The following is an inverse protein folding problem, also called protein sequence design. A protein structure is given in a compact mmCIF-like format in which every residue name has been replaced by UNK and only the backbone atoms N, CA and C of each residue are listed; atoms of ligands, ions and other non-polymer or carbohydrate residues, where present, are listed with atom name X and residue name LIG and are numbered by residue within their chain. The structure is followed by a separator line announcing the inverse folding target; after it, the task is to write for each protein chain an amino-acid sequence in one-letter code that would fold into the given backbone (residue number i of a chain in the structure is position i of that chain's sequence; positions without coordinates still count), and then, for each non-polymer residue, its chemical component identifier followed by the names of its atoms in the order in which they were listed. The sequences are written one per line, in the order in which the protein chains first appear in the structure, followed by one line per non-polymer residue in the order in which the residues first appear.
data_IF_724234595184
#
_entry.id   IF_724234595184
#
_cell.length_a   1.000
_cell.length_b   1.000
_cell.length_c   1.000
_cell.angle_alpha   90.00
_cell.angle_beta   90.00
_cell.angle_gamma   90.00
#
_symmetry.space_group_name_H-M   'P 1'
#
loop_
_entity.id
_entity.type
_entity.pdbx_description
1 polymer ?
#
# COMPACT_ATOMS: atom_id res chain seq x y z
N UNK A 1 -32.82 12.16 27.43
CA UNK A 1 -32.49 11.98 26.10
C UNK A 1 -31.81 11.27 25.59
N UNK A 2 -32.08 9.74 24.76
CA UNK A 2 -31.62 8.84 24.06
C UNK A 2 -31.55 8.82 22.32
N UNK A 3 -30.62 8.74 21.47
CA UNK A 3 -30.98 8.41 20.43
C UNK A 3 -31.92 7.60 19.93
N UNK A 4 -32.69 6.52 20.74
CA UNK A 4 -33.99 5.96 20.32
C UNK A 4 -34.81 6.21 20.35
N UNK A 5 -34.87 7.75 21.64
CA UNK A 5 -35.76 8.59 21.70
C UNK A 5 -36.20 9.48 20.29
N UNK A 6 -35.18 9.80 19.76
CA UNK A 6 -35.16 10.21 18.35
C UNK A 6 -35.53 9.50 17.22
N UNK A 7 -35.36 8.28 17.50
CA UNK A 7 -35.72 7.26 15.93
C UNK A 7 -37.08 7.14 16.49
N UNK A 8 -37.50 6.74 17.17
CA UNK A 8 -39.22 6.62 17.78
C UNK A 8 -40.02 7.68 17.22
N UNK A 9 -39.12 9.26 17.89
CA UNK A 9 -40.24 10.59 17.20
C UNK A 9 -40.28 10.21 15.81
N UNK A 10 -39.22 10.29 15.10
CA UNK A 10 -38.80 9.99 13.64
C UNK A 10 -39.97 9.56 12.15
N UNK A 11 -39.84 8.17 13.72
CA UNK A 11 -40.96 6.93 12.85
C UNK A 11 -42.42 7.11 13.22
N UNK A 12 -43.19 7.64 14.08
CA UNK A 12 -44.13 8.49 14.45
C UNK A 12 -43.92 10.02 13.31
N UNK A 13 -43.80 10.70 13.12
CA UNK A 13 -43.88 11.75 12.48
C UNK A 13 -43.67 11.45 11.66
N UNK A 14 -43.59 10.34 10.74
CA UNK A 14 -43.61 10.36 9.32
C UNK A 14 -44.68 9.11 8.83
N UNK A 15 -44.85 8.51 10.28
CA UNK A 15 -46.17 7.69 9.45
C UNK A 15 -47.65 8.11 9.89
N UNK A 16 -47.19 9.42 10.52
CA UNK A 16 -48.44 9.91 11.91
C UNK A 16 -49.25 9.16 12.31
N UNK A 17 -48.50 7.89 13.02
CA UNK A 17 -49.55 6.95 13.42
C UNK A 17 -48.73 5.76 14.04
N UNK A 18 -48.84 5.79 15.45
CA UNK A 18 -48.15 4.75 16.50
C UNK A 18 -47.87 3.72 16.34
N UNK A 19 -49.18 3.22 15.69
CA UNK A 19 -49.03 1.73 14.86
C UNK A 19 -48.57 0.79 13.83
N UNK A 20 -48.75 2.02 13.17
CA UNK A 20 -47.69 1.88 11.80
C UNK A 20 -46.32 2.42 12.29
N UNK A 21 -45.98 3.19 13.29
CA UNK A 21 -44.17 3.59 13.74
C UNK A 21 -44.29 2.06 14.54
N UNK A 22 -44.81 1.29 15.44
CA UNK A 22 -44.34 0.61 16.31
C UNK A 22 -44.21 -0.72 15.37
N UNK A 23 -45.30 -0.74 14.35
CA UNK A 23 -45.02 -2.37 13.30
C UNK A 23 -43.71 -1.75 12.61
N UNK A 24 -42.94 -0.57 11.93
CA UNK A 24 -42.05 -0.33 11.04
C UNK A 24 -40.73 -0.62 12.30
N UNK A 25 -40.56 -0.24 13.22
CA UNK A 25 -39.65 -0.53 14.31
C UNK A 25 -39.61 -1.70 15.27
N UNK A 26 -40.57 -2.81 14.78
CA UNK A 26 -40.31 -4.08 15.11
C UNK A 26 -40.90 -4.27 16.99
N UNK A 27 -41.32 -2.93 17.70
CA UNK A 27 -41.62 -2.83 18.57
C UNK A 27 -43.29 -3.03 18.53
N UNK A 28 -43.71 -3.04 20.07
CA UNK A 28 -45.16 -3.00 20.43
C UNK A 28 -45.68 -1.69 21.03
N UNK A 29 -47.11 -1.16 20.68
CA UNK A 29 -47.09 0.34 20.59
C UNK A 29 -46.82 1.37 21.83
N UNK A 30 -47.29 0.50 22.74
CA UNK A 30 -47.45 1.11 24.40
C UNK A 30 -46.07 1.38 24.83
N UNK A 31 -44.78 0.64 24.87
CA UNK A 31 -44.20 1.63 25.18
C UNK A 31 -43.01 2.65 24.12
N UNK A 32 -43.39 2.49 22.82
CA UNK A 32 -43.43 3.30 21.97
C UNK A 32 -43.52 4.78 22.16
N UNK A 33 -45.59 4.68 22.46
CA UNK A 33 -46.17 5.93 23.33
C UNK A 33 -45.62 6.54 24.24
N UNK A 34 -45.00 5.57 25.30
CA UNK A 34 -44.88 6.17 26.39
C UNK A 34 -43.18 6.42 26.23
N UNK A 35 -42.34 6.69 25.64
CA UNK A 35 -41.25 6.88 25.88
C UNK A 35 -41.44 8.19 24.33
N UNK A 36 -42.33 8.73 24.03
CA UNK A 36 -42.34 9.84 23.09
C UNK A 36 -43.07 10.57 24.50
N UNK A 37 -44.19 10.37 25.14
CA UNK A 37 -44.31 11.31 26.51
C UNK A 37 -43.05 11.58 27.16
N UNK A 38 -42.27 10.35 27.66
CA UNK A 38 -40.84 11.07 28.22
C UNK A 38 -40.14 11.75 27.63
N UNK A 39 -39.69 11.79 25.94
CA UNK A 39 -38.98 12.48 25.83
C UNK A 39 -40.31 14.38 25.58
N UNK A 40 -41.20 14.47 25.00
CA UNK A 40 -41.89 15.76 25.18
C UNK A 40 -41.95 16.24 27.05
N UNK A 41 -41.88 15.13 27.83
CA UNK A 41 -41.66 16.02 29.10
C UNK A 41 -40.26 16.09 29.38
N UNK A 42 -39.17 15.73 29.07
CA UNK A 42 -37.45 16.09 29.48
C UNK A 42 -37.86 17.64 28.43
N UNK A 43 -38.03 17.50 27.00
CA UNK A 43 -38.12 19.18 26.21
C UNK A 43 -39.40 20.08 26.99
N UNK A 44 -39.90 19.61 27.83
CA UNK A 44 -41.40 20.89 28.10
C UNK A 44 -41.77 21.23 27.14
N UNK A 45 -42.73 20.01 26.27
CA UNK A 45 -43.31 20.64 25.44
C UNK A 45 -43.69 19.81 24.47
N UNK A 46 -45.07 19.57 24.04
CA UNK A 46 -45.73 18.54 23.25
C UNK A 46 -45.06 18.73 21.60
N UNK A 47 -44.87 17.69 21.20
CA UNK A 47 -44.15 17.41 19.78
C UNK A 47 -45.33 16.82 18.61
N UNK A 48 -46.44 16.15 19.35
CA UNK A 48 -47.59 15.38 18.50
C UNK A 48 -49.12 15.90 19.16
N UNK A 49 -49.62 16.69 18.17
CA UNK A 49 -51.20 16.31 18.34
C UNK A 49 -51.92 15.42 18.28
N UNK A 50 -52.09 14.51 19.61
CA UNK A 50 -52.84 13.24 19.86
C UNK A 50 -54.59 13.48 20.08
N UNK A 51 -55.32 12.72 19.16
CA UNK A 51 -56.90 13.05 19.20
C UNK A 51 -56.85 11.20 19.05
N UNK A 52 -58.37 10.68 19.56
CA UNK A 52 -58.05 9.12 19.30
C UNK A 52 -58.56 9.03 17.86
N UNK A 53 -58.35 9.64 16.67
CA UNK A 53 -58.32 9.47 15.44
C UNK A 53 -57.25 10.10 14.27
N UNK A 54 -56.80 10.85 14.99
CA UNK A 54 -55.11 11.78 14.23
C UNK A 54 -54.06 12.00 15.09
N UNK A 55 -53.10 11.75 14.77
CA UNK A 55 -51.64 11.87 14.96
C UNK A 55 -51.25 13.08 13.77
N UNK A 56 -50.68 14.15 14.81
CA UNK A 56 -50.03 15.62 13.74
C UNK A 56 -48.79 16.18 13.98
N UNK A 57 -48.00 16.70 13.35
CA UNK A 57 -46.84 17.28 14.16
C UNK A 57 -47.31 18.76 14.80
N UNK A 58 -46.97 18.93 15.94
CA UNK A 58 -47.04 20.30 16.77
C UNK A 58 -45.94 21.41 15.42
N UNK A 59 -45.99 22.40 15.85
CA UNK A 59 -44.60 23.25 15.46
C UNK A 59 -43.67 22.85 15.78
N UNK A 60 -43.58 22.82 17.31
CA UNK A 60 -42.37 22.35 18.23
C UNK A 60 -41.59 21.16 17.53
N UNK A 61 -42.52 19.96 17.21
CA UNK A 61 -42.55 18.64 16.52
C UNK A 61 -41.77 18.91 15.11
N UNK A 62 -42.47 19.84 14.35
CA UNK A 62 -41.82 20.16 12.97
C UNK A 62 -40.57 20.63 13.08
N UNK A 63 -39.98 21.61 13.95
CA UNK A 63 -39.11 22.11 14.15
C UNK A 63 -38.04 20.99 14.74
N UNK A 64 -37.98 20.08 15.62
CA UNK A 64 -37.56 19.21 16.12
C UNK A 64 -37.30 17.66 15.32
N UNK A 65 -38.26 17.84 14.32
CA UNK A 65 -38.34 16.34 13.51
C UNK A 65 -36.85 16.36 12.43
N UNK A 66 -36.89 17.73 11.89
CA UNK A 66 -35.42 18.33 11.07
C UNK A 66 -34.48 18.35 12.06
N UNK A 67 -34.34 18.54 12.94
CA UNK A 67 -33.09 18.04 14.06
C UNK A 67 -32.64 17.03 14.62
N UNK A 68 -33.81 16.42 14.55
CA UNK A 68 -33.28 14.51 14.69
C UNK A 68 -33.26 13.99 13.96
N UNK A 69 -33.29 13.73 12.81
CA UNK A 69 -33.56 13.76 11.44
C UNK A 69 -31.66 13.43 11.29
N UNK A 70 -30.97 14.87 10.93
CA UNK A 70 -30.04 15.53 10.92
C UNK A 70 -28.96 15.05 12.24
N UNK A 71 -29.40 15.03 13.42
CA UNK A 71 -28.86 14.10 14.29
C UNK A 71 -28.73 12.51 14.34
N UNK A 72 -29.73 11.62 14.00
CA UNK A 72 -29.47 10.45 13.05
C UNK A 72 -28.12 10.04 12.13
N UNK A 73 -29.09 11.06 11.06
CA UNK A 73 -28.01 10.71 9.90
C UNK A 73 -26.45 11.56 10.05
N UNK A 74 -25.70 11.91 11.28
CA UNK A 74 -24.11 12.33 11.57
C UNK A 74 -24.57 11.14 12.57
N UNK A 75 -24.97 10.22 13.18
CA UNK A 75 -24.93 9.26 13.71
C UNK A 75 -24.76 7.67 12.98
N UNK A 76 -25.31 7.94 11.94
CA UNK A 76 -25.10 6.96 10.79
C UNK A 76 -23.50 7.34 10.14
N UNK A 77 -23.38 8.56 9.60
CA UNK A 77 -21.91 8.85 9.19
C UNK A 77 -21.43 8.17 10.03
N UNK A 78 -20.92 8.67 11.19
CA UNK A 78 -19.44 8.36 11.89
C UNK A 78 -19.74 7.28 12.43
N UNK A 79 -20.80 6.22 12.08
CA UNK A 79 -20.45 4.77 12.45
C UNK A 79 -20.21 4.25 10.95
N UNK A 80 -20.36 5.09 10.01
CA UNK A 80 -20.03 4.72 8.47
C UNK A 80 -18.34 4.95 8.56
N UNK A 81 -18.15 5.86 8.69
CA UNK A 81 -16.65 6.26 8.81
C UNK A 81 -15.57 5.07 9.39
N UNK A 82 -16.48 5.36 11.10
CA UNK A 82 -15.77 4.07 11.60
C UNK A 82 -15.49 2.71 11.02
N UNK A 83 -16.01 2.26 10.44
CA UNK A 83 -16.34 0.98 9.79
C UNK A 83 -15.01 0.97 8.80
N UNK A 84 -15.41 1.97 7.70
CA UNK A 84 -14.44 2.25 6.95
C UNK A 84 -12.89 2.78 7.16
N UNK A 85 -12.35 3.38 8.56
CA UNK A 85 -11.17 3.02 8.90
C UNK A 85 -11.12 1.68 9.22
N UNK A 86 -11.96 1.38 10.00
CA UNK A 86 -11.71 -0.26 10.89
C UNK A 86 -11.30 -1.35 9.50
N UNK A 87 -11.63 -0.64 8.24
CA UNK A 87 -11.91 -1.74 7.17
C UNK A 87 -10.49 -1.59 6.90
N UNK A 88 -10.01 -0.71 6.85
CA UNK A 88 -8.61 -0.02 5.95
C UNK A 88 -9.63 0.71 4.25
N UNK A 89 -10.26 1.20 4.42
CA UNK A 89 -10.96 1.56 3.64
C UNK A 89 -10.60 3.09 3.02
N UNK A 90 -10.35 3.67 3.97
CA UNK A 90 -9.69 5.32 4.41
C UNK A 90 -8.56 5.29 5.30
N UNK A 91 -7.80 6.38 4.90
CA UNK A 91 -6.53 6.76 5.70
C UNK A 91 -4.88 7.09 4.72
N UNK A 92 -4.27 6.87 5.42
CA UNK A 92 -2.62 7.13 5.03
C UNK A 92 -1.90 5.38 4.87
N UNK A 93 -1.09 5.35 3.49
CA UNK A 93 0.10 4.39 3.28
C UNK A 93 1.20 4.62 3.42
N UNK A 94 2.02 5.06 4.22
CA UNK A 94 3.38 5.87 4.23
C UNK A 94 4.31 3.91 3.49
N UNK A 95 5.26 4.28 2.00
CA UNK A 95 5.81 3.64 1.47
C UNK A 95 7.17 3.95 1.44
N UNK A 96 8.14 3.43 2.58
CA UNK A 96 9.40 3.44 1.66
C UNK A 96 10.22 2.96 0.59
N UNK A 97 11.00 3.19 0.07
CA UNK A 97 11.48 2.53 -1.14
C UNK A 97 13.00 2.81 -1.80
N UNK A 98 13.34 2.72 -2.61
CA UNK A 98 14.18 3.48 -3.60
C UNK A 98 13.59 3.57 -4.78
N UNK A 99 14.64 4.68 -5.30
CA UNK A 99 14.19 5.09 -6.96
C UNK A 99 14.38 3.40 -8.07
N UNK A 100 15.07 2.70 -7.92
CA UNK A 100 15.08 1.34 -8.55
C UNK A 100 14.01 0.55 -8.38
N UNK A 101 13.59 0.40 -7.03
CA UNK A 101 12.41 -0.23 -6.97
C UNK A 101 10.69 0.09 -7.14
N UNK A 102 10.94 1.78 -7.42
CA UNK A 102 9.67 1.81 -7.90
C UNK A 102 9.15 1.67 -9.73
N UNK A 103 10.94 1.71 -10.10
CA UNK A 103 10.60 0.95 -11.84
C UNK A 103 10.35 -0.27 -12.05
N UNK A 104 10.40 -0.97 -10.70
CA UNK A 104 9.64 -2.39 -11.27
C UNK A 104 7.86 -2.69 -10.60
N UNK A 105 7.16 -3.41 -10.47
CA UNK A 105 6.17 -3.84 -10.04
C UNK A 105 5.46 -3.18 -9.31
N UNK A 106 5.97 -2.08 -8.57
CA UNK A 106 5.66 -1.54 -6.97
C UNK A 106 4.16 -0.45 -7.58
N UNK A 107 4.86 0.93 -8.74
CA UNK A 107 4.42 1.64 -9.06
C UNK A 107 2.78 1.07 -9.89
N UNK A 108 2.51 0.07 -10.46
CA UNK A 108 1.59 -0.73 -10.90
C UNK A 108 0.56 -1.24 -9.52
N UNK A 109 1.34 -1.23 -8.78
CA UNK A 109 0.72 -1.80 -7.34
C UNK A 109 0.08 -0.60 -6.87
N UNK A 110 0.53 0.20 -6.93
CA UNK A 110 0.32 1.52 -5.80
C UNK A 110 -1.33 2.20 -6.72
N UNK A 111 -0.98 1.99 -8.31
CA UNK A 111 -2.49 2.62 -8.73
C UNK A 111 -3.28 1.37 -8.85
N UNK A 112 -3.01 0.10 -8.86
CA UNK A 112 -4.39 -0.97 -8.37
C UNK A 112 -4.68 -0.56 -7.29
N UNK A 113 -4.29 -0.09 -5.97
CA UNK A 113 -4.22 0.11 -4.46
C UNK A 113 -5.38 1.13 -4.85
N UNK A 114 -4.66 2.18 -5.25
CA UNK A 114 -5.69 3.90 -5.17
C UNK A 114 -7.05 3.21 -5.96
N UNK A 115 -7.37 2.71 -7.21
CA UNK A 115 -8.40 2.03 -7.84
C UNK A 115 -9.08 1.45 -6.86
N UNK A 116 -8.62 0.88 -6.10
CA UNK A 116 -9.40 -0.21 -5.28
C UNK A 116 -10.11 0.36 -3.87
N UNK A 117 -9.01 1.32 -3.48
CA UNK A 117 -9.50 2.20 -1.94
C UNK A 117 -9.24 3.70 -1.99
N UNK A 118 -9.59 4.14 -2.89
CA UNK A 118 -9.91 5.71 -3.23
C UNK A 118 -9.65 6.49 -2.10
N UNK A 119 -10.14 6.07 -1.14
CA UNK A 119 -10.02 6.69 0.17
C UNK A 119 -8.75 6.88 0.88
N UNK A 120 -8.04 6.04 0.43
CA UNK A 120 -6.62 5.42 1.32
C UNK A 120 -5.22 6.53 0.56
N UNK A 121 -4.66 7.66 1.04
CA UNK A 121 -4.11 8.49 0.30
C UNK A 121 -2.73 7.46 0.44
N UNK A 122 -1.42 7.41 -0.30
CA UNK A 122 -0.32 6.40 -1.03
C UNK A 122 0.38 7.75 -0.69
N UNK A 123 1.40 7.92 0.42
CA UNK A 123 2.66 8.49 0.30
C UNK A 123 3.88 7.61 0.04
N UNK A 124 4.94 8.17 -1.10
CA UNK A 124 5.82 7.55 -1.04
C UNK A 124 7.05 8.41 -0.21
N UNK A 125 8.19 8.01 0.35
CA UNK A 125 9.50 7.81 1.12
C UNK A 125 10.33 7.55 0.32
N UNK A 126 10.95 8.38 -0.24
CA UNK A 126 12.37 7.65 -1.06
C UNK A 126 13.68 7.60 -0.42
N UNK A 127 14.22 6.90 0.50
CA UNK A 127 15.67 6.45 1.36
C UNK A 127 15.95 5.19 1.13
N UNK A 128 17.30 5.51 1.57
CA UNK A 128 18.64 4.71 1.57
C UNK A 128 17.75 3.01 2.01
N UNK A 129 18.11 1.98 2.12
CA UNK A 129 17.63 0.89 2.54
C UNK A 129 17.78 0.75 3.61
N UNK A 130 19.06 0.70 4.04
CA UNK A 130 19.55 1.20 5.56
C UNK A 130 18.97 1.86 6.82
N UNK A 131 17.72 2.77 6.09
CA UNK A 131 16.97 3.69 7.15
C UNK A 131 15.80 3.13 7.30
N UNK A 132 15.46 2.40 6.33
CA UNK A 132 13.58 2.02 5.85
C UNK A 132 13.67 0.78 7.61
N UNK A 133 14.33 0.41 7.94
CA UNK A 133 13.55 -0.71 9.27
C UNK A 133 14.26 0.53 10.98
N UNK A 134 14.55 1.81 10.76
CA UNK A 134 15.09 2.86 12.08
C UNK A 134 13.25 3.32 11.45
N UNK A 135 12.90 4.01 10.28
CA UNK A 135 11.28 4.71 9.76
C UNK A 135 10.56 3.71 10.30
N UNK A 136 10.38 2.74 10.14
CA UNK A 136 9.20 1.47 10.70
C UNK A 136 9.33 1.13 12.09
N UNK A 137 10.52 1.18 13.04
CA UNK A 137 10.16 1.70 13.98
C UNK A 137 9.55 2.78 14.36
N UNK A 138 10.45 4.07 14.02
CA UNK A 138 9.77 5.34 14.23
C UNK A 138 7.97 5.38 13.64
N UNK A 139 7.50 4.86 13.04
CA UNK A 139 5.99 4.60 12.50
C UNK A 139 6.36 6.03 11.34
N UNK A 140 7.23 6.34 11.00
CA UNK A 140 7.36 7.33 9.65
C UNK A 140 6.89 6.69 8.16
N UNK A 141 7.14 5.27 7.97
CA UNK A 141 6.56 4.43 7.57
C UNK A 141 5.73 2.88 7.60
N UNK A 142 4.90 2.86 6.73
CA UNK A 142 4.10 1.45 7.45
C UNK A 142 5.15 0.60 6.20
N UNK A 143 5.06 0.70 5.38
CA UNK A 143 5.83 -0.50 4.82
C UNK A 143 7.29 0.21 4.16
N UNK A 144 8.61 -0.57 3.90
CA UNK A 144 9.26 -0.59 3.48
C UNK A 144 9.21 -1.78 2.18
N UNK A 145 9.87 -1.54 1.24
CA UNK A 145 10.45 -2.01 0.34
C UNK A 145 12.00 -2.20 -0.32
N UNK A 146 12.60 -3.31 -0.11
CA UNK A 146 14.35 -3.24 -0.01
C UNK A 146 14.32 -4.29 -0.54
N UNK A 147 15.76 -4.85 -1.61
CA UNK A 147 16.67 -6.02 -1.29
C UNK A 147 17.14 -6.42 -0.37
N UNK A 148 17.29 -7.42 -0.02
CA UNK A 148 17.85 -7.77 1.03
C UNK A 148 17.96 -7.07 2.21
N UNK A 149 16.81 -7.71 3.21
CA UNK A 149 16.05 -7.04 4.54
C UNK A 149 17.10 -7.68 5.16
N UNK A 150 17.32 -6.56 6.11
CA UNK A 150 17.68 -6.68 7.52
C UNK A 150 17.77 -8.23 8.25
N UNK A 151 18.34 -8.99 9.65
CA UNK A 151 18.07 -9.44 10.17
C UNK A 151 17.31 -8.98 11.69
N UNK A 152 15.94 -8.68 11.30
CA UNK A 152 15.35 -8.04 12.44
C UNK A 152 13.91 -8.74 12.86
N UNK A 153 14.04 -9.39 14.38
CA UNK A 153 13.21 -10.07 14.33
C UNK A 153 11.91 -9.40 14.88
N UNK A 154 12.18 -8.46 14.92
CA UNK A 154 10.51 -7.83 14.93
C UNK A 154 10.21 -7.42 13.87
N UNK A 155 10.65 -7.25 13.07
CA UNK A 155 10.05 -6.68 11.58
C UNK A 155 9.91 -7.99 10.69
N UNK A 156 8.38 -7.86 9.87
CA UNK A 156 7.78 -9.16 9.34
C UNK A 156 8.45 -8.68 7.93
N UNK A 157 8.93 -9.68 7.40
CA UNK A 157 9.20 -9.96 5.48
C UNK A 157 8.39 -10.70 5.16
N UNK A 158 7.71 -10.24 3.62
CA UNK A 158 7.23 -10.54 2.78
C UNK A 158 7.85 -10.62 1.63
N UNK A 159 8.05 -11.55 1.15
CA UNK A 159 9.19 -11.42 -0.25
C UNK A 159 7.83 -11.40 -1.27
N UNK A 160 8.31 -9.88 -2.25
CA UNK A 160 7.07 -9.44 -2.64
C UNK A 160 7.43 -9.62 -4.39
N UNK A 161 8.66 -9.43 -4.94
CA UNK A 161 8.60 -10.64 -5.93
C UNK A 161 10.22 -10.95 -6.60
N UNK A 162 9.94 -11.82 -7.01
CA UNK A 162 11.94 -12.09 -7.74
C UNK A 162 12.11 -10.76 -8.53
N UNK A 163 13.72 -11.33 -8.81
CA UNK A 163 13.94 -10.14 -9.69
C UNK A 163 15.62 -10.36 -10.12
N UNK A 164 15.72 -10.49 -11.13
CA UNK A 164 16.72 -11.16 -11.71
C UNK A 164 18.20 -9.80 -11.60
N UNK A 165 19.10 -10.37 -11.73
CA UNK A 165 20.70 -9.36 -11.65
C UNK A 165 21.21 -9.40 -13.18
N UNK A 166 21.02 -8.52 -14.06
CA UNK A 166 22.09 -8.39 -15.21
C UNK A 166 23.76 -7.67 -14.97
N UNK A 167 24.14 -7.31 -16.51
CA UNK A 167 25.38 -6.52 -16.29
C UNK A 167 24.79 -5.46 -17.54
N UNK A 168 24.81 -4.15 -16.51
CA UNK A 168 24.73 -2.94 -17.69
C UNK A 168 26.50 -2.31 -18.14
N UNK A 169 25.79 -2.33 -19.69
CA UNK A 169 27.34 -2.00 -20.46
C UNK A 169 27.05 -0.66 -21.05
N UNK A 170 28.09 0.17 -21.04
CA UNK A 170 28.07 1.31 -21.95
C UNK A 170 27.71 0.07 -23.63
N UNK A 171 26.76 1.17 -24.80
CA UNK A 171 26.40 0.31 -25.68
C UNK A 171 27.51 -0.38 -26.73
N UNK A 172 28.49 0.50 -26.79
CA UNK A 172 29.67 0.30 -27.71
C UNK A 172 30.54 -0.72 -27.18
N UNK A 173 30.73 -1.29 -25.64
CA UNK A 173 31.39 -2.38 -25.07
C UNK A 173 31.33 -3.50 -25.48
N UNK A 174 32.61 -4.26 -25.66
CA UNK A 174 32.82 -5.61 -26.39
C UNK A 174 31.95 -6.37 -26.26
N UNK A 175 31.72 -6.66 -25.00
CA UNK A 175 30.45 -7.75 -24.29
C UNK A 175 29.22 -7.19 -24.85
N UNK A 176 28.83 -6.02 -25.54
CA UNK A 176 27.29 -5.90 -25.50
C UNK A 176 26.59 -6.56 -26.69
N UNK A 177 27.50 -7.28 -27.72
CA UNK A 177 27.37 -7.59 -28.95
C UNK A 177 26.63 -9.18 -28.56
N UNK A 178 27.11 -9.92 -27.33
CA UNK A 178 26.67 -11.26 -26.61
C UNK A 178 24.91 -10.94 -26.05
N UNK A 179 24.51 -12.00 -26.54
CA UNK A 179 23.26 -12.31 -26.06
C UNK A 179 22.79 -12.24 -24.03
N UNK A 180 23.84 -13.05 -24.14
CA UNK A 180 23.97 -13.34 -22.19
C UNK A 180 25.51 -13.10 -21.68
N UNK A 181 25.99 -12.62 -20.63
CA UNK A 181 27.61 -12.72 -20.14
C UNK A 181 27.75 -13.66 -18.80
N UNK A 182 29.06 -14.37 -18.91
CA UNK A 182 28.97 -14.88 -18.18
C UNK A 182 29.75 -14.54 -16.92
N UNK A 183 29.74 -14.10 -15.33
CA UNK A 183 30.45 -13.52 -14.72
C UNK A 183 31.67 -13.25 -14.79
N UNK A 184 32.40 -14.28 -14.96
CA UNK A 184 33.83 -14.37 -15.12
C UNK A 184 34.37 -13.79 -16.26
N UNK A 185 33.41 -13.47 -17.57
CA UNK A 185 34.08 -12.38 -18.27
C UNK A 185 34.56 -11.04 -17.90
N UNK A 186 33.78 -10.68 -16.74
CA UNK A 186 33.96 -8.85 -16.42
C UNK A 186 35.21 -8.96 -15.47
N UNK A 187 35.87 -10.13 -15.13
CA UNK A 187 36.85 -9.97 -14.62
C UNK A 187 38.02 -9.07 -14.90
N UNK A 188 38.39 -8.61 -15.53
CA UNK A 188 39.24 -7.70 -16.28
C UNK A 188 38.69 -5.94 -16.44
N UNK A 189 37.54 -6.16 -16.51
CA UNK A 189 36.53 -5.01 -16.06
C UNK A 189 36.66 -3.89 -15.06
N UNK A 190 36.61 -2.50 -15.76
CA UNK A 190 36.53 -1.74 -14.15
C UNK A 190 34.84 -1.77 -13.77
N UNK A 191 34.80 -1.83 -12.33
CA UNK A 191 33.21 -1.93 -11.88
C UNK A 191 32.69 -0.49 -11.34
N UNK A 192 31.73 -0.40 -11.69
CA UNK A 192 30.77 1.16 -11.33
C UNK A 192 29.82 0.62 -9.61
N UNK A 193 29.80 0.65 -8.77
CA UNK A 193 28.83 0.10 -7.44
C UNK A 193 27.90 1.00 -6.73
N UNK A 194 27.21 0.24 -6.15
CA UNK A 194 26.68 0.84 -4.88
C UNK A 194 27.84 1.22 -3.85
N UNK A 195 27.11 1.95 -3.20
CA UNK A 195 27.92 2.25 -1.44
C UNK A 195 26.77 1.36 -0.97
N UNK A 196 27.96 0.99 0.06
CA UNK A 196 27.08 0.98 1.83
C UNK A 196 26.05 -0.35 1.31
N UNK A 197 25.46 -1.32 0.67
CA UNK A 197 24.69 -1.74 0.09
C UNK A 197 24.56 -3.20 0.47
N UNK A 198 23.78 -3.69 1.33
CA UNK A 198 24.19 -5.40 1.22
C UNK A 198 23.89 -6.17 -0.01
N UNK A 199 22.57 -5.68 -0.38
CA UNK A 199 22.87 -6.46 -2.12
C UNK A 199 24.42 -6.54 -2.86
N UNK A 200 25.02 -4.92 -2.53
CA UNK A 200 26.32 -4.84 -3.53
C UNK A 200 27.53 -5.63 -2.91
N UNK A 201 27.13 -6.18 -1.54
CA UNK A 201 28.41 -7.08 -0.55
C UNK A 201 27.77 -8.73 -1.53
N UNK A 202 26.28 -9.03 -1.96
CA UNK A 202 26.07 -10.20 -2.04
C UNK A 202 26.43 -10.52 -3.81
N UNK A 203 26.77 -9.12 -4.71
CA UNK A 203 27.32 -9.08 -5.80
C UNK A 203 28.50 -9.11 -5.78
N UNK A 204 29.52 -8.50 -4.96
CA UNK A 204 30.74 -9.17 -4.93
C UNK A 204 31.35 -10.03 -4.16
N UNK A 205 30.47 -11.32 -3.48
CA UNK A 205 30.88 -12.64 -3.38
C UNK A 205 30.50 -13.69 -4.56
N UNK A 206 29.26 -13.25 -5.18
CA UNK A 206 29.19 -13.80 -6.20
C UNK A 206 29.99 -13.97 -7.41
N UNK A 207 30.90 -12.56 -7.70
CA UNK A 207 32.30 -12.35 -8.41
C UNK A 207 33.29 -13.54 -7.71
N UNK A 208 33.58 -13.43 -6.37
CA UNK A 208 34.41 -14.00 -5.81
C UNK A 208 34.23 -15.44 -6.33
N UNK A 209 33.12 -15.74 -6.18
CA UNK A 209 32.83 -17.45 -6.41
C UNK A 209 32.92 -17.78 -7.79
N UNK A 210 32.94 -17.14 -8.63
CA UNK A 210 33.36 -16.80 -9.79
C UNK A 210 34.83 -16.57 -10.16
N UNK A 211 35.76 -16.83 -8.93
CA UNK A 211 37.34 -16.79 -9.21
C UNK A 211 38.09 -15.51 -9.34
N UNK A 212 36.89 -13.77 -9.21
CA UNK A 212 37.83 -13.10 -9.56
C UNK A 212 36.87 -11.67 -8.47
N UNK A 213 38.09 -10.88 -8.09
CA UNK A 213 37.82 -9.76 -7.32
C UNK A 213 37.25 -8.79 -8.30
N UNK A 214 36.19 -7.89 -7.94
CA UNK A 214 35.89 -7.14 -9.02
C UNK A 214 36.44 -4.98 -8.63
N UNK A 215 36.89 -4.90 -9.41
CA UNK A 215 37.63 -3.57 -9.62
C UNK A 215 37.22 -2.54 -9.17
N UNK A 216 36.71 -2.04 -8.30
CA UNK A 216 35.43 -0.73 -8.40
C UNK A 216 36.50 0.63 -8.59
N UNK A 217 35.84 1.28 -9.53
CA UNK A 217 36.45 2.03 -10.31
C UNK A 217 35.82 3.87 -9.26
N UNK A 218 34.14 3.61 -9.06
CA UNK A 218 33.48 4.29 -8.39
C UNK A 218 33.19 3.88 -7.81
N UNK A 219 32.09 4.28 -6.88
CA UNK A 219 30.92 3.94 -5.81
C UNK A 219 29.67 5.08 -5.63
N UNK A 220 29.01 5.00 -5.97
CA UNK A 220 27.53 5.88 -6.13
C UNK A 220 26.41 5.51 -5.03
N UNK A 221 25.52 6.03 -4.46
CA UNK A 221 24.14 5.95 -3.13
C UNK A 221 22.91 5.36 -4.43
N UNK A 222 22.79 6.09 -5.44
CA UNK A 222 21.41 6.24 -6.12
C UNK A 222 21.79 5.09 -7.08
N UNK A 223 21.37 4.20 -7.82
CA UNK A 223 20.62 3.34 -9.08
C UNK A 223 21.14 3.97 -10.06
N UNK A 224 20.71 5.05 -10.37
CA UNK A 224 20.36 5.99 -11.36
C UNK A 224 21.79 6.72 -12.13
N UNK A 225 22.63 6.79 -10.59
CA UNK A 225 23.83 7.33 -10.97
C UNK A 225 24.62 6.32 -11.40
N UNK A 226 24.15 5.42 -10.59
CA UNK A 226 25.30 4.07 -11.19
C UNK A 226 24.96 3.48 -12.71
N UNK A 227 23.29 4.23 -13.35
CA UNK A 227 23.71 3.76 -14.71
C UNK A 227 24.10 4.54 -15.55
N UNK A 228 24.24 5.99 -15.28
CA UNK A 228 24.66 7.37 -15.53
C UNK A 228 26.34 6.87 -15.74
N UNK A 229 27.12 6.96 -14.53
CA UNK A 229 28.28 6.34 -14.84
C UNK A 229 28.97 5.29 -15.83
N UNK A 230 28.31 4.01 -16.02
CA UNK A 230 28.53 2.95 -16.94
C UNK A 230 28.11 3.79 -18.35
N UNK A 231 26.76 4.79 -19.25
CA UNK A 231 26.69 5.13 -20.21
C UNK A 231 27.26 5.96 -20.61
N UNK A 232 28.43 6.43 -19.08
CA UNK A 232 29.76 7.55 -19.50
C UNK A 232 31.19 7.00 -20.16
N UNK A 233 30.91 5.46 -20.04
CA UNK A 233 31.91 4.56 -19.87
C UNK A 233 32.70 4.05 -19.39
N UNK A 234 32.57 4.82 -17.84
CA UNK A 234 33.53 4.50 -16.56
C UNK A 234 33.78 3.45 -16.25
N UNK A 235 32.92 2.52 -16.33
CA UNK A 235 33.05 0.78 -16.25
C UNK A 235 32.09 0.15 -16.77
N UNK A 236 31.30 -0.91 -15.87
CA UNK A 236 30.29 -1.98 -16.07
C UNK A 236 29.77 -2.29 -14.88
N UNK A 237 28.54 -2.55 -14.55
CA UNK A 237 27.88 -2.90 -13.23
C UNK A 237 26.61 -4.23 -13.10
N UNK A 238 27.07 -4.48 -12.18
CA UNK A 238 26.06 -5.43 -11.59
C UNK A 238 24.96 -4.89 -11.21
N UNK A 239 23.64 -4.96 -11.72
CA UNK A 239 22.29 -4.55 -11.59
C UNK A 239 20.84 -5.20 -11.42
N UNK A 240 20.08 -5.11 -10.59
CA UNK A 240 18.72 -5.43 -10.68
C UNK A 240 17.87 -5.30 -12.22
N UNK A 241 17.06 -6.13 -12.93
CA UNK A 241 16.62 -5.76 -14.34
C UNK A 241 15.52 -4.61 -14.42
N UNK A 242 15.12 -3.83 -13.06
CA UNK A 242 14.01 -3.06 -12.78
C UNK A 242 14.98 -1.87 -12.92
N UNK A 243 16.16 -1.77 -13.05
CA UNK A 243 17.57 -0.69 -12.41
C UNK A 243 17.44 -0.36 -14.27
N UNK A 244 17.36 -1.15 -15.65
CA UNK A 244 17.50 -0.81 -16.40
C UNK A 244 16.32 -1.01 -17.78
N UNK A 245 15.26 -0.94 -16.70
CA UNK A 245 13.82 -1.03 -17.64
C UNK A 245 13.65 0.48 -18.22
N UNK A 246 14.08 1.13 -18.27
CA UNK A 246 13.98 2.54 -19.14
C UNK A 246 15.01 2.10 -20.17
N UNK A 247 14.93 1.73 -21.37
CA UNK A 247 15.41 1.57 -22.64
C UNK A 247 16.36 3.02 -23.53
N UNK A 248 17.93 2.71 -22.76
CA UNK A 248 18.92 4.05 -23.10
C UNK A 248 19.42 3.48 -24.54
N UNK A 249 19.73 4.20 -25.18
CA UNK A 249 20.59 3.82 -26.35
C UNK A 249 22.01 3.66 -26.20
N UNK A 250 22.52 4.30 -25.12
CA UNK A 250 23.68 4.37 -24.75
C UNK A 250 23.85 3.23 -23.88
N UNK A 251 23.39 2.29 -23.31
CA UNK A 251 23.30 1.45 -22.58
C UNK A 251 22.99 0.58 -22.84
N UNK A 252 23.70 -0.82 -23.04
CA UNK A 252 23.05 -2.47 -22.97
C UNK A 252 23.27 -2.86 -21.80
N UNK A 253 21.99 -3.75 -21.48
CA UNK A 253 21.68 -4.51 -20.56
C UNK A 253 21.85 -6.13 -21.04
N UNK A 254 22.85 -6.94 -20.17
CA UNK A 254 22.41 -7.79 -20.83
C UNK A 254 22.36 -9.39 -19.51
N UNK A 255 21.70 -10.30 -19.42
CA UNK A 255 21.33 -11.27 -18.78
C UNK A 255 22.96 -12.13 -18.20
N UNK A 256 22.78 -12.48 -17.10
CA UNK A 256 23.74 -13.36 -17.12
C UNK A 256 23.71 -14.51 -17.37
N UNK A 257 24.77 -15.52 -17.46
CA UNK A 257 24.84 -16.96 -17.46
C UNK A 257 25.41 -17.62 -16.05
N UNK A 258 24.41 -18.62 -16.05
CA UNK A 258 24.84 -19.48 -14.77
C UNK A 258 24.19 -19.38 -13.60
N UNK A 259 24.56 -19.47 -12.93
CA UNK A 259 24.00 -18.98 -11.15
C UNK A 259 24.28 -17.34 -10.89
N UNK A 260 22.99 -16.72 -11.36
CA UNK A 260 23.05 -15.48 -10.94
C UNK A 260 22.97 -15.04 -9.91
N UNK A 261 23.47 -13.91 -8.96
CA UNK A 261 22.98 -13.35 -7.69
C UNK A 261 21.09 -13.36 -7.78
N UNK A 262 20.33 -13.18 -6.53
CA UNK A 262 19.39 -12.95 -6.68
C UNK A 262 18.98 -11.66 -5.94
N UNK A 263 18.19 -10.21 -7.17
CA UNK A 263 17.77 -9.06 -6.13
C UNK A 263 16.28 -9.25 -5.76
N UNK A 264 15.58 -10.33 -5.34
CA UNK A 264 14.58 -10.18 -4.85
C UNK A 264 13.87 -9.39 -4.09
N UNK A 265 12.82 -8.24 -4.13
CA UNK A 265 12.25 -7.44 -3.14
C UNK A 265 11.22 -8.22 -2.04
N UNK A 266 11.79 -7.03 -1.01
CA UNK A 266 11.24 -7.95 0.23
C UNK A 266 10.00 -6.46 0.20
N UNK A 267 8.68 -6.76 1.08
CA UNK A 267 8.22 -6.10 1.83
C UNK A 267 8.42 -5.84 3.25
N UNK A 268 8.62 -4.83 4.07
CA UNK A 268 8.75 -5.15 5.21
C UNK A 268 7.85 -4.22 6.20
N UNK A 269 7.79 -4.73 7.23
CA UNK A 269 6.55 -3.64 8.26
C UNK A 269 6.68 -4.50 9.33
N UNK A 270 6.04 -3.46 10.28
CA UNK A 270 6.04 -4.25 11.46
C UNK A 270 4.65 -4.96 11.41
N UNK A 271 4.70 -6.21 13.00
CA UNK A 271 3.70 -7.18 12.96
C UNK A 271 2.84 -6.44 14.65
N UNK A 272 1.63 -6.36 14.42
CA UNK A 272 0.76 -6.48 13.26
C UNK A 272 0.77 -5.42 12.73
N UNK A 273 0.59 -5.70 11.32
CA UNK A 273 -0.09 -4.47 10.59
C UNK A 273 -1.35 -3.93 10.70
N UNK A 274 -1.49 -2.51 10.47
CA UNK A 274 -2.69 -2.03 9.99
C UNK A 274 -3.74 -2.47 9.26
N UNK A 275 -5.38 -2.20 8.91
CA UNK A 275 -5.85 -2.41 7.79
C UNK A 275 -5.63 -2.27 6.62
N UNK A 276 -5.05 -1.11 6.48
CA UNK A 276 -4.50 -0.48 5.34
C UNK A 276 -3.79 -1.15 4.87
N UNK A 277 -2.33 -1.12 5.50
CA UNK A 277 -1.22 -2.10 5.56
C UNK A 277 -1.70 -3.38 4.45
N UNK A 278 -2.71 -4.02 5.65
CA UNK A 278 -3.06 -5.70 5.40
C UNK A 278 -3.60 -5.61 3.82
N UNK A 279 -4.48 -4.85 3.54
CA UNK A 279 -4.88 -5.03 2.20
C UNK A 279 -4.40 -4.82 0.99
N UNK A 280 -2.92 -3.34 1.25
CA UNK A 280 -1.74 -3.51 0.58
C UNK A 280 -1.17 -4.62 0.26
N UNK A 281 -0.74 -5.87 0.96
CA UNK A 281 -0.04 -7.07 0.82
C UNK A 281 -0.92 -7.64 0.41
N UNK A 282 -2.39 -7.99 0.76
CA UNK A 282 -3.37 -8.58 -0.08
C UNK A 282 -3.11 -8.60 -1.36
N UNK A 283 -3.53 -7.26 -1.89
CA UNK A 283 -3.39 -7.12 -3.19
C UNK A 283 -2.35 -7.18 -3.82
N UNK A 284 -1.16 -7.36 -2.99
CA UNK A 284 0.29 -7.28 -3.87
C UNK A 284 0.71 -8.78 -4.36
N UNK A 285 0.10 -10.10 -2.98
CA UNK A 285 0.25 -11.10 -3.25
C UNK A 285 -0.96 -11.50 -4.45
N UNK A 286 -2.31 -10.72 -4.62
CA UNK A 286 -3.36 -11.47 -5.54
C UNK A 286 -2.59 -10.72 -6.82
N UNK A 287 -2.10 -10.11 -6.99
CA UNK A 287 -1.53 -9.33 -8.59
C UNK A 287 -0.25 -9.67 -9.11
N UNK A 288 0.80 -10.24 -8.04
CA UNK A 288 1.93 -11.04 -7.91
C UNK A 288 1.90 -12.43 -8.39
N UNK A 289 0.77 -12.99 -7.72
CA UNK A 289 0.88 -14.61 -7.04
C UNK A 289 1.66 -14.75 -6.38
N UNK A 290 1.55 -16.16 -6.28
CA UNK A 290 2.82 -16.71 -5.02
C UNK A 290 4.30 -16.25 -4.90
N UNK A 291 5.14 -16.07 -4.31
CA UNK A 291 6.53 -15.30 -4.51
C UNK A 291 7.24 -17.13 -4.20
N UNK A 292 6.59 -18.18 -3.48
CA UNK A 292 7.86 -19.53 -3.04
C UNK A 292 6.60 -20.42 -4.26
N UNK A 293 7.78 -21.07 -5.12
CA UNK A 293 7.91 -21.95 -5.74
C UNK A 293 8.69 -21.51 -7.40
N UNK A 294 8.72 -22.53 -7.80
CA UNK A 294 9.19 -23.01 -8.93
C UNK A 294 8.77 -22.75 -9.90
N UNK A 295 7.11 -21.56 -9.92
CA UNK A 295 6.37 -20.98 -10.84
C UNK A 295 6.54 -19.40 -10.35
N UNK A 296 7.89 -18.68 -9.82
CA UNK A 296 7.70 -17.07 -9.70
C UNK A 296 8.06 -16.63 -11.06
N UNK A 297 7.14 -16.09 -11.89
CA UNK A 297 6.90 -15.34 -12.89
C UNK A 297 8.32 -14.37 -12.92
N UNK A 298 9.12 -14.29 -14.17
CA UNK A 298 9.81 -12.75 -13.91
C UNK A 298 9.15 -11.52 -13.95
N UNK A 299 9.88 -10.54 -13.90
CA UNK A 299 9.09 -9.33 -14.01
C UNK A 299 8.46 -8.92 -15.37
N UNK A 300 8.78 -9.40 -16.61
CA UNK A 300 8.56 -9.37 -17.82
C UNK A 300 7.27 -9.97 -18.25
N UNK A 301 7.80 -11.24 -17.66
CA UNK A 301 6.19 -12.28 -17.76
C UNK A 301 4.72 -11.31 -16.71
N UNK A 302 4.96 -11.27 -15.79
CA UNK A 302 3.83 -10.39 -15.13
C UNK A 302 3.29 -9.32 -15.97
N UNK A 303 3.95 -8.65 -16.42
CA UNK A 303 3.83 -7.42 -16.80
C UNK A 303 4.41 -7.15 -18.34
N UNK A 304 4.02 -8.03 -19.45
CA UNK A 304 4.61 -7.80 -20.96
C UNK A 304 4.14 -6.45 -20.85
N UNK A 305 5.41 -5.65 -21.43
CA UNK A 305 5.19 -4.07 -22.27
C UNK A 305 3.47 -4.32 -22.90
N UNK A 306 2.95 -3.44 -23.00
CA UNK A 306 2.13 -2.95 -24.35
C UNK A 306 2.74 -1.95 -24.99
#
# INVERSE_FOLDING_TARGET
MELRHLRYFVAVAESLSFTAAAERLGVSQPPLSQQIRDLEAELGTPLLWRTSRSVALTPAGTAFLARARGILGEVEEACAEARAVGAGRTGTLDIGLTGSILAGPLGRLIRLFGERYPGVLVRLHEMPPGEQPAALHAQRIDLGFLRRPPEDPSLKVVRAWPEAVGVALPAGHRLAARAAIALADLRDEPFVSLRDSRFATDLWEACREAGFAPRPVQQVVESASLVNLVAAGLGVALVPESACAATRPDIAYRPLLGPAPIADVCALHRGPAGAVTENFLALMREALGPADGAAARRVSEIFPER
#
